data_IF_221870917164
#
_entry.id   IF_221870917164
#
_cell.length_a   1.000
_cell.length_b   1.000
_cell.length_c   1.000
_cell.angle_alpha   90.00
_cell.angle_beta   90.00
_cell.angle_gamma   90.00
#
_symmetry.space_group_name_H-M   'P 1'
#
loop_
_entity.id
_entity.type
_entity.pdbx_description
1 polymer ?
#
# COMPACT_ATOMS: atom_id res chain seq x y z
N UNK A 1 -13.50 1.53 -11.03
CA UNK A 1 -14.76 2.60 -11.39
C UNK A 1 -13.00 3.50 -12.04
N UNK A 2 -12.40 4.87 -10.89
CA UNK A 2 -11.28 5.40 -11.45
C UNK A 2 -10.18 5.09 -12.77
N UNK A 3 -10.08 3.53 -12.94
CA UNK A 3 -9.65 3.40 -13.85
C UNK A 3 -10.18 3.20 -15.35
N UNK A 4 -11.43 3.43 -15.71
CA UNK A 4 -11.91 4.14 -17.05
C UNK A 4 -11.91 5.32 -16.72
N UNK A 5 -12.71 6.36 -15.68
CA UNK A 5 -12.64 7.51 -15.69
C UNK A 5 -11.48 8.38 -15.81
N UNK A 6 -10.23 7.88 -15.34
CA UNK A 6 -9.40 9.25 -15.27
C UNK A 6 -8.42 8.84 -17.24
N UNK A 7 -8.94 7.86 -17.79
CA UNK A 7 -8.39 8.04 -19.02
C UNK A 7 -8.81 8.55 -19.85
N UNK A 8 -10.47 8.30 -19.24
CA UNK A 8 -11.43 9.05 -20.27
C UNK A 8 -11.79 11.05 -20.00
N UNK A 9 -11.10 11.12 -18.94
CA UNK A 9 -11.32 12.54 -18.44
C UNK A 9 -9.58 13.33 -19.24
N UNK A 10 -8.83 11.77 -18.44
CA UNK A 10 -7.46 13.07 -19.08
C UNK A 10 -7.53 12.98 -20.95
N UNK A 11 -7.55 11.60 -21.57
CA UNK A 11 -7.48 11.86 -22.99
C UNK A 11 -8.32 11.93 -23.80
N UNK A 12 -9.95 12.10 -23.53
CA UNK A 12 -10.77 12.19 -24.67
C UNK A 12 -11.60 13.57 -24.27
N UNK A 13 -11.33 13.77 -23.14
CA UNK A 13 -11.64 15.39 -22.75
C UNK A 13 -11.04 16.57 -22.86
N UNK A 14 -9.77 15.95 -22.72
CA UNK A 14 -8.38 16.65 -22.72
C UNK A 14 -8.47 17.29 -21.47
N UNK A 15 -8.33 17.12 -20.40
CA UNK A 15 -8.30 17.63 -19.27
C UNK A 15 -7.62 17.75 -18.49
N UNK A 16 -6.39 16.71 -18.97
CA UNK A 16 -5.07 16.38 -18.08
C UNK A 16 -4.97 16.68 -16.74
N UNK A 17 -4.69 16.75 -15.83
CA UNK A 17 -4.17 16.95 -14.52
C UNK A 17 -5.10 16.41 -13.84
N UNK A 18 -6.24 18.04 -14.05
CA UNK A 18 -7.66 18.35 -14.21
C UNK A 18 -8.45 17.48 -13.73
N UNK A 19 -8.82 16.72 -14.76
CA UNK A 19 -9.53 15.52 -14.88
C UNK A 19 -9.07 14.33 -14.57
N UNK A 20 -7.76 14.24 -14.25
CA UNK A 20 -7.25 12.91 -12.86
C UNK A 20 -8.07 12.95 -11.94
N UNK A 21 -7.83 14.38 -11.53
CA UNK A 21 -8.30 14.84 -9.86
C UNK A 21 -10.12 14.25 -9.93
N UNK A 22 -10.82 14.97 -11.08
CA UNK A 22 -12.29 15.01 -10.93
C UNK A 22 -12.32 13.11 -10.81
N UNK A 23 -11.63 12.39 -11.68
CA UNK A 23 -12.16 11.06 -12.34
C UNK A 23 -11.96 10.35 -10.54
N UNK A 24 -10.91 10.93 -9.93
CA UNK A 24 -10.37 10.17 -8.28
C UNK A 24 -11.55 10.59 -7.76
N UNK A 25 -12.43 11.86 -7.56
CA UNK A 25 -13.02 12.43 -6.58
C UNK A 25 -14.57 11.69 -6.57
N UNK A 26 -15.11 11.60 -7.94
CA UNK A 26 -16.24 10.52 -8.54
C UNK A 26 -15.94 9.53 -8.32
N UNK A 27 -15.00 8.67 -8.29
CA UNK A 27 -14.47 7.40 -7.52
C UNK A 27 -15.08 7.21 -6.41
N UNK A 28 -14.33 7.89 -5.69
CA UNK A 28 -14.51 8.01 -3.81
C UNK A 28 -15.89 8.24 -3.80
N UNK A 29 -16.49 9.69 -4.13
CA UNK A 29 -17.99 10.01 -4.09
C UNK A 29 -19.00 8.48 -4.36
N UNK A 30 -18.43 7.79 -5.42
CA UNK A 30 -19.47 6.71 -5.79
C UNK A 30 -19.12 5.81 -4.62
N UNK A 31 -18.09 5.19 -4.11
CA UNK A 31 -17.89 4.36 -2.92
C UNK A 31 -18.19 4.99 -2.17
N UNK A 32 -17.98 5.51 -1.55
CA UNK A 32 -18.41 6.49 -0.27
C UNK A 32 -20.17 5.84 -0.05
N UNK A 33 -20.90 6.41 -1.24
CA UNK A 33 -22.66 6.41 -1.66
C UNK A 33 -22.79 4.85 -1.17
N UNK A 34 -22.19 4.11 -1.83
CA UNK A 34 -22.35 2.55 -2.38
C UNK A 34 -22.45 1.94 -0.79
N UNK A 35 -21.20 2.84 0.18
CA UNK A 35 -20.60 2.13 1.50
C UNK A 35 -21.84 2.76 2.59
N UNK A 36 -22.38 3.62 2.33
CA UNK A 36 -23.49 4.42 3.31
C UNK A 36 -25.03 4.18 2.66
N UNK A 37 -25.22 3.64 1.74
CA UNK A 37 -26.72 2.20 1.76
C UNK A 37 -26.24 1.40 2.00
N UNK A 38 -25.06 0.21 1.91
CA UNK A 38 -24.92 -0.77 2.58
C UNK A 38 -25.22 -0.47 4.36
N UNK A 39 -24.70 0.63 4.80
CA UNK A 39 -24.77 0.75 6.20
C UNK A 39 -25.72 1.16 6.68
N UNK A 40 -26.61 1.75 5.95
CA UNK A 40 -28.25 1.99 6.19
C UNK A 40 -29.27 0.74 6.08
N UNK A 41 -28.55 -0.19 5.51
CA UNK A 41 -29.76 -1.32 5.37
C UNK A 41 -30.06 -2.23 6.75
N UNK A 42 -30.97 -1.73 7.25
CA UNK A 42 -31.44 -2.27 8.82
C UNK A 42 -31.31 -3.96 8.99
N UNK A 43 -31.21 -4.88 7.68
CA UNK A 43 -31.37 -6.27 7.94
C UNK A 43 -29.55 -6.88 7.80
N UNK A 44 -28.66 -5.53 7.85
CA UNK A 44 -26.91 -6.00 7.77
C UNK A 44 -26.97 -6.04 9.42
N UNK A 45 -26.18 -7.14 9.65
CA UNK A 45 -25.41 -7.05 10.47
C UNK A 45 -25.12 -5.74 11.55
N UNK A 46 -23.94 -4.97 10.79
CA UNK A 46 -23.48 -3.83 11.14
C UNK A 46 -24.35 -2.44 9.71
N UNK A 47 -25.43 -1.97 10.88
CA UNK A 47 -25.81 -0.72 10.28
C UNK A 47 -25.51 0.41 11.37
N UNK A 48 -26.14 1.87 10.53
CA UNK A 48 -26.18 2.84 11.02
C UNK A 48 -27.58 2.95 12.33
N UNK A 49 -27.71 2.97 13.35
CA UNK A 49 -28.29 3.34 14.24
C UNK A 49 -28.90 4.82 15.02
N UNK A 50 -29.90 5.78 14.67
CA UNK A 50 -29.60 6.81 15.08
C UNK A 50 -29.92 7.18 16.30
N UNK A 51 -29.24 8.24 16.88
CA UNK A 51 -28.86 8.32 18.22
C UNK A 51 -27.41 7.84 19.20
N UNK A 52 -27.16 7.03 18.69
CA UNK A 52 -25.84 6.58 19.26
C UNK A 52 -24.36 7.50 19.05
N UNK A 53 -24.89 8.90 19.67
CA UNK A 53 -23.99 9.94 19.17
C UNK A 53 -23.46 10.02 20.53
N UNK A 54 -23.13 9.85 21.40
CA UNK A 54 -22.39 9.95 22.78
C UNK A 54 -21.02 9.40 22.57
N UNK A 55 -19.98 10.02 22.45
CA UNK A 55 -18.41 9.67 22.86
C UNK A 55 -18.13 8.99 23.99
N UNK A 56 -18.29 7.80 24.28
CA UNK A 56 -17.32 7.22 25.52
C UNK A 56 -16.48 7.14 25.23
N UNK A 57 -15.69 7.88 26.73
CA UNK A 57 -14.18 8.22 26.38
C UNK A 57 -13.01 6.74 26.47
N UNK A 58 -14.17 6.03 26.78
CA UNK A 58 -13.35 4.14 27.26
C UNK A 58 -13.18 3.57 25.40
N UNK A 59 -14.49 4.08 24.67
CA UNK A 59 -14.08 3.50 23.15
C UNK A 59 -13.44 4.44 22.50
N UNK A 60 -13.29 5.24 22.80
CA UNK A 60 -12.22 6.84 21.53
C UNK A 60 -11.17 6.38 22.56
N UNK A 61 -10.60 5.93 23.78
CA UNK A 61 -9.57 5.60 23.88
C UNK A 61 -9.02 4.44 23.50
N UNK A 62 -9.84 3.22 23.28
CA UNK A 62 -9.63 1.91 22.67
C UNK A 62 -9.27 2.48 21.03
N UNK A 63 -9.69 2.74 20.37
CA UNK A 63 -10.19 3.05 18.95
C UNK A 63 -8.30 4.10 18.52
N UNK A 64 -7.99 4.84 19.36
CA UNK A 64 -6.70 6.06 19.39
C UNK A 64 -5.88 4.81 19.80
N UNK A 65 -5.80 4.33 20.80
CA UNK A 65 -4.74 3.16 20.83
C UNK A 65 -4.41 2.08 20.30
N UNK A 66 -5.47 1.82 19.44
CA UNK A 66 -5.06 0.94 18.47
C UNK A 66 -4.64 1.14 17.14
N UNK A 67 -5.23 2.71 16.54
CA UNK A 67 -4.64 3.47 15.47
C UNK A 67 -3.77 4.13 15.45
N UNK A 68 -3.05 4.40 16.80
CA UNK A 68 -1.98 5.08 17.13
C UNK A 68 -0.23 4.40 16.75
N UNK A 69 -0.60 2.78 16.41
CA UNK A 69 0.50 2.18 15.64
C UNK A 69 0.94 2.38 14.07
N UNK A 70 -0.11 2.21 13.17
CA UNK A 70 -0.37 2.14 12.08
C UNK A 70 -0.05 3.76 11.82
N UNK A 71 -0.40 4.87 12.98
CA UNK A 71 -0.27 6.15 12.35
C UNK A 71 1.11 6.72 12.58
N UNK A 72 1.69 6.21 13.71
CA UNK A 72 3.25 6.13 14.00
C UNK A 72 4.30 5.42 12.91
N UNK A 73 3.86 4.28 12.28
CA UNK A 73 4.55 3.69 11.31
C UNK A 73 4.91 4.64 9.88
N UNK A 74 3.31 4.94 9.44
CA UNK A 74 3.64 5.48 8.21
C UNK A 74 4.25 7.20 8.74
N UNK A 75 4.42 7.83 9.97
CA UNK A 75 4.48 9.13 10.12
C UNK A 75 6.07 8.85 9.95
N UNK A 76 6.86 7.79 10.46
CA UNK A 76 8.61 7.59 10.19
C UNK A 76 8.45 6.81 9.02
N UNK A 77 7.36 6.98 8.02
CA UNK A 77 7.78 6.35 6.87
C UNK A 77 7.97 7.70 5.96
N UNK A 78 7.35 8.68 6.27
CA UNK A 78 7.60 10.12 6.29
C UNK A 78 8.85 10.66 5.99
N UNK A 79 8.81 10.58 7.26
CA UNK A 79 10.09 11.16 7.47
C UNK A 79 11.14 10.73 7.02
N UNK A 80 11.66 8.95 7.09
CA UNK A 80 12.69 8.56 6.62
C UNK A 80 12.53 8.91 5.02
N UNK A 81 11.14 9.20 4.09
CA UNK A 81 11.52 9.53 2.53
C UNK A 81 11.98 10.98 2.44
N UNK A 82 11.68 11.71 3.51
CA UNK A 82 12.24 12.83 3.10
C UNK A 82 13.48 13.10 3.35
N UNK A 83 14.18 12.24 4.81
CA UNK A 83 15.61 12.14 4.43
C UNK A 83 16.29 11.39 3.67
N UNK A 84 16.00 10.61 3.08
CA UNK A 84 16.85 10.36 1.81
C UNK A 84 16.42 10.95 0.45
N UNK A 85 15.42 11.47 0.29
CA UNK A 85 14.97 12.71 -0.87
C UNK A 85 16.09 13.95 -0.57
N UNK A 86 16.44 14.81 1.04
CA UNK A 86 17.51 15.42 1.12
C UNK A 86 18.96 14.81 0.94
N UNK A 87 18.87 13.58 1.36
CA UNK A 87 20.35 12.68 1.12
C UNK A 87 20.68 12.73 -0.28
N UNK A 88 20.01 12.10 -1.06
CA UNK A 88 19.86 12.31 -2.58
C UNK A 88 20.28 13.38 -3.37
N UNK A 89 19.87 14.36 -2.58
CA UNK A 89 19.94 16.16 -3.43
C UNK A 89 20.93 16.75 -2.96
N UNK A 90 21.85 16.56 -1.65
CA UNK A 90 22.85 16.75 -1.75
C UNK A 90 24.28 16.33 -1.63
N UNK A 91 24.15 14.74 -2.05
CA UNK A 91 25.37 14.24 -1.78
C UNK A 91 25.97 13.59 -3.61
N UNK A 92 24.77 13.79 -4.08
CA UNK A 92 24.81 13.33 -6.06
C UNK A 92 25.37 14.51 -6.64
N UNK A 93 26.07 14.03 -7.75
CA UNK A 93 26.24 15.17 -8.63
C UNK A 93 25.25 15.67 -9.25
N UNK A 94 24.19 14.67 -9.78
CA UNK A 94 22.84 15.05 -10.07
C UNK A 94 21.32 14.47 -9.26
N UNK A 95 21.21 15.10 -8.21
CA UNK A 95 20.32 15.17 -6.97
C UNK A 95 19.12 14.90 -7.65
N UNK A 96 18.77 15.30 -8.63
CA UNK A 96 17.14 15.42 -9.24
C UNK A 96 17.39 13.47 -9.74
N UNK A 97 18.18 13.44 -11.03
CA UNK A 97 18.52 11.88 -11.31
C UNK A 97 18.31 10.85 -10.31
N UNK A 98 18.66 11.05 -9.50
CA UNK A 98 18.91 10.19 -7.95
C UNK A 98 17.55 10.18 -6.93
N UNK A 99 17.09 10.87 -7.37
CA UNK A 99 15.49 11.35 -6.34
C UNK A 99 14.73 10.01 -7.53
N UNK A 100 14.68 10.55 -8.39
CA UNK A 100 13.59 9.69 -9.66
C UNK A 100 14.02 8.39 -9.79
N UNK A 101 15.66 7.91 -9.39
CA UNK A 101 16.07 6.37 -9.52
C UNK A 101 15.16 6.15 -8.27
N UNK A 102 15.28 6.74 -7.06
CA UNK A 102 14.72 6.21 -6.45
C UNK A 102 13.38 5.89 -6.34
N UNK A 103 12.71 6.93 -6.70
CA UNK A 103 11.26 7.10 -7.20
C UNK A 103 10.32 5.57 -7.91
N UNK A 104 11.64 5.02 -8.72
CA UNK A 104 11.17 4.01 -9.36
C UNK A 104 11.29 2.96 -8.97
N UNK A 105 12.68 2.92 -7.87
CA UNK A 105 12.78 1.68 -7.19
C UNK A 105 11.91 2.10 -5.70
N UNK A 106 11.24 2.46 -5.08
CA UNK A 106 9.88 2.58 -4.60
C UNK A 106 8.91 1.95 -4.80
N UNK A 107 8.13 2.56 -6.29
CA UNK A 107 7.27 2.24 -6.88
C UNK A 107 7.25 0.54 -7.49
N UNK A 108 8.20 0.19 -7.47
CA UNK A 108 8.25 -1.12 -7.88
C UNK A 108 8.56 -2.02 -6.46
N UNK A 109 8.97 -1.63 -5.44
CA UNK A 109 9.07 -2.61 -4.32
C UNK A 109 7.06 -2.35 -3.88
N UNK A 110 6.63 -1.29 -4.07
CA UNK A 110 5.63 -1.10 -3.14
C UNK A 110 4.49 -1.71 -4.44
N UNK A 111 4.71 -2.34 -5.38
CA UNK A 111 3.75 -3.06 -6.08
C UNK A 111 3.68 -4.60 -5.62
N UNK A 112 4.77 -4.87 -4.72
CA UNK A 112 5.19 -6.37 -3.91
C UNK A 112 4.20 -6.69 -2.68
N UNK A 113 4.87 -5.09 -2.03
CA UNK A 113 4.22 -5.04 -0.62
C UNK A 113 2.47 -4.60 -0.69
N UNK A 114 1.55 -4.03 -1.74
CA UNK A 114 0.49 -4.06 -2.01
C UNK A 114 -0.29 -5.32 -1.97
N UNK A 115 0.39 -6.39 -2.82
CA UNK A 115 0.11 -7.90 -2.95
C UNK A 115 0.11 -8.67 -1.15
N UNK A 116 0.95 -7.92 -0.11
CA UNK A 116 1.98 -8.24 0.63
C UNK A 116 0.43 -8.09 1.29
N UNK A 117 -0.36 -6.63 1.82
CA UNK A 117 -1.11 -5.92 2.75
C UNK A 117 -2.55 -6.82 1.85
N UNK A 118 -2.95 -6.85 0.77
CA UNK A 118 -4.21 -7.77 0.65
C UNK A 118 -4.40 -8.85 0.98
N UNK A 119 -3.25 -9.61 1.05
CA UNK A 119 -3.20 -11.31 2.27
C UNK A 119 -3.10 -11.16 3.06
N UNK A 120 -2.40 -9.61 3.73
CA UNK A 120 -2.71 -9.59 5.62
C UNK A 120 -4.34 -9.36 5.78
N UNK A 121 -4.39 -8.39 4.69
CA UNK A 121 -5.97 -7.79 5.07
C UNK A 121 -7.26 -8.93 5.00
N UNK A 122 -7.11 -9.78 4.09
CA UNK A 122 -7.91 -11.36 3.80
C UNK A 122 -8.16 -11.85 4.75
N UNK A 123 -6.32 -12.46 5.60
CA UNK A 123 -6.14 -12.61 6.45
C UNK A 123 -6.88 -12.15 7.67
N UNK A 124 -7.01 -11.05 8.51
CA UNK A 124 -7.75 -10.67 9.84
C UNK A 124 -8.99 -11.04 9.72
N UNK A 125 -9.79 -10.58 9.00
CA UNK A 125 -11.13 -11.51 9.61
C UNK A 125 -11.26 -13.26 9.90
N UNK A 126 -10.61 -13.90 9.03
CA UNK A 126 -10.46 -15.55 9.41
C UNK A 126 -9.96 -15.49 10.82
N UNK A 127 -8.92 -14.76 10.99
CA UNK A 127 -8.07 -15.25 12.61
C UNK A 127 -8.83 -14.68 13.34
N UNK A 128 -9.42 -13.37 13.39
CA UNK A 128 -10.80 -12.64 14.45
C UNK A 128 -11.46 -13.22 13.82
N UNK A 129 -12.23 -14.21 13.18
CA UNK A 129 -13.52 -15.15 13.38
C UNK A 129 -13.07 -16.40 14.23
N UNK A 130 -12.30 -17.17 13.71
CA UNK A 130 -11.74 -18.33 14.35
C UNK A 130 -10.80 -18.19 15.77
N UNK A 131 -10.23 -16.89 15.99
CA UNK A 131 -9.51 -16.98 17.49
C UNK A 131 -11.04 -16.32 18.42
N UNK A 132 -11.98 -15.64 18.30
CA UNK A 132 -13.23 -15.58 18.91
C UNK A 132 -13.99 -17.08 19.25
N UNK A 133 -13.81 -17.90 18.05
CA UNK A 133 -14.44 -19.43 18.48
C UNK A 133 -13.24 -20.38 18.94
N UNK A 134 -12.14 -19.81 19.58
CA UNK A 134 -11.48 -20.59 20.65
C UNK A 134 -10.64 -21.37 19.21
N UNK A 135 -10.91 -21.71 18.06
CA UNK A 135 -10.27 -22.34 16.83
C UNK A 135 -8.71 -22.22 16.77
N UNK A 136 -7.76 -22.27 17.61
CA UNK A 136 -6.26 -21.70 17.60
C UNK A 136 -5.50 -22.16 16.66
N UNK A 137 -5.94 -23.90 16.29
CA UNK A 137 -5.38 -24.57 14.92
C UNK A 137 -5.95 -23.82 13.90
N UNK A 138 -7.07 -23.26 13.17
CA UNK A 138 -7.22 -22.51 12.52
C UNK A 138 -6.50 -21.44 12.39
N UNK A 139 -6.65 -20.60 13.47
CA UNK A 139 -5.77 -19.57 13.47
C UNK A 139 -4.25 -19.56 12.84
N UNK A 140 -3.71 -20.36 13.42
CA UNK A 140 -2.08 -21.18 13.05
C UNK A 140 -1.70 -21.08 11.88
N UNK A 141 -2.78 -22.36 11.08
CA UNK A 141 -2.79 -22.80 9.72
C UNK A 141 -2.80 -21.35 8.82
N UNK A 142 -4.32 -20.65 9.04
CA UNK A 142 -4.45 -19.47 8.51
C UNK A 142 -2.83 -18.06 8.37
N UNK A 143 -2.25 -18.30 9.58
CA UNK A 143 -1.00 -17.27 9.91
C UNK A 143 -0.07 -17.88 8.87
N UNK A 144 0.27 -19.37 9.28
CA UNK A 144 1.53 -20.10 8.29
C UNK A 144 1.50 -19.40 7.18
N UNK A 145 -0.27 -20.39 6.35
CA UNK A 145 -0.17 -19.75 5.12
C UNK A 145 -0.08 -18.93 4.10
N UNK A 146 -0.25 -17.42 5.03
CA UNK A 146 -0.21 -16.44 4.85
C UNK A 146 1.35 -15.71 5.12
N UNK A 147 2.37 -16.16 6.33
CA UNK A 147 3.17 -15.66 5.95
C UNK A 147 4.41 -16.63 4.28
N UNK A 148 3.40 -17.88 4.66
CA UNK A 148 4.63 -18.59 3.43
C UNK A 148 3.91 -18.06 2.16
N UNK A 149 2.84 -17.56 1.47
CA UNK A 149 2.56 -16.51 0.34
C UNK A 149 3.27 -15.05 0.33
N UNK A 150 3.08 -14.61 1.23
CA UNK A 150 3.66 -13.08 1.51
C UNK A 150 4.71 -13.10 1.41
N UNK A 151 6.04 -14.01 1.97
CA UNK A 151 6.90 -14.44 1.77
C UNK A 151 7.78 -15.05 0.28
N UNK A 152 6.77 -15.61 -0.36
CA UNK A 152 7.10 -16.26 -1.79
C UNK A 152 6.85 -14.82 -2.75
N UNK A 153 5.97 -14.12 -2.54
CA UNK A 153 5.74 -12.78 -3.45
C UNK A 153 6.92 -11.99 -3.37
N UNK A 154 7.29 -11.96 -1.87
CA UNK A 154 8.33 -10.78 -2.01
C UNK A 154 9.58 -11.31 -2.12
N UNK A 155 9.92 -12.90 -2.31
CA UNK A 155 11.26 -13.17 -2.66
C UNK A 155 11.25 -13.03 -4.38
N UNK A 156 10.19 -13.21 -4.71
CA UNK A 156 10.05 -13.29 -6.62
C UNK A 156 10.00 -11.48 -6.46
N UNK A 157 9.82 -10.86 -5.63
CA UNK A 157 9.62 -9.12 -6.29
C UNK A 157 11.18 -9.19 -5.96
N UNK A 158 11.85 -9.53 -4.68
CA UNK A 158 13.50 -9.85 -4.27
C UNK A 158 14.38 -10.11 -6.10
N UNK A 159 13.40 -11.25 -6.59
CA UNK A 159 14.80 -12.12 -8.21
C UNK A 159 14.12 -11.24 -9.16
N UNK A 160 13.38 -10.64 -9.36
CA UNK A 160 12.72 -9.40 -10.29
C UNK A 160 13.57 -8.32 -10.15
N UNK A 161 14.25 -7.56 -9.26
CA UNK A 161 14.82 -6.68 -9.00
C UNK A 161 16.17 -6.74 -8.56
N UNK A 162 16.68 -8.13 -8.70
CA UNK A 162 17.81 -8.56 -8.69
C UNK A 162 18.52 -8.48 -9.95
N UNK A 163 17.80 -9.49 -10.73
CA UNK A 163 18.31 -10.17 -12.07
C UNK A 163 17.56 -9.65 -12.63
N UNK A 164 16.81 -8.60 -13.10
CA UNK A 164 16.13 -7.97 -14.24
C UNK A 164 16.23 -6.88 -14.08
N UNK A 165 16.52 -5.98 -13.18
CA UNK A 165 15.88 -4.35 -12.70
C UNK A 165 16.41 -3.25 -14.06
N UNK A 166 16.98 -3.48 -14.89
CA UNK A 166 17.22 -2.82 -16.46
C UNK A 166 16.02 -3.01 -16.99
N UNK A 167 15.28 -4.14 -17.28
CA UNK A 167 14.11 -4.51 -18.09
C UNK A 167 12.81 -3.88 -17.10
N UNK A 168 13.03 -3.52 -15.90
CA UNK A 168 11.86 -3.44 -15.36
C UNK A 168 12.15 -1.62 -15.24
N UNK A 169 13.02 -1.26 -14.66
CA UNK A 169 13.36 0.56 -14.82
C UNK A 169 12.88 0.60 -16.51
N UNK A 170 12.92 -0.07 -16.80
CA UNK A 170 12.50 0.72 -18.98
C UNK A 170 11.23 0.46 -18.93
N UNK A 171 10.11 -0.14 -18.56
CA UNK A 171 8.90 0.15 -18.12
C UNK A 171 8.62 1.97 -17.84
N UNK A 172 9.43 2.09 -16.69
CA UNK A 172 9.19 3.25 -16.66
C UNK A 172 9.80 4.44 -16.81
N UNK A 173 10.95 4.40 -17.63
CA UNK A 173 11.68 5.57 -18.72
C UNK A 173 12.92 4.71 -19.38
N UNK A 174 13.01 5.47 -20.12
CA UNK A 174 13.80 5.13 -21.95
C UNK A 174 15.12 6.21 -21.66
N UNK A 175 15.58 7.01 -20.76
CA UNK A 175 16.48 7.66 -20.29
C UNK A 175 17.57 6.45 -19.92
N UNK A 176 18.93 6.46 -20.65
CA UNK A 176 19.82 5.19 -20.57
C UNK A 176 20.14 5.29 -18.86
N UNK A 177 20.75 6.61 -18.61
CA UNK A 177 21.24 7.44 -17.00
C UNK A 177 20.59 6.93 -15.94
N UNK A 178 18.90 7.08 -16.14
CA UNK A 178 17.94 7.07 -15.14
C UNK A 178 17.64 5.44 -15.07
N UNK A 179 17.83 4.70 -16.09
CA UNK A 179 17.78 2.93 -15.90
C UNK A 179 18.93 2.53 -15.18
N UNK A 180 19.98 2.65 -15.61
CA UNK A 180 21.29 2.40 -15.11
C UNK A 180 21.29 3.14 -13.61
N UNK A 181 20.80 4.20 -13.05
CA UNK A 181 20.60 4.78 -11.12
C UNK A 181 19.24 3.57 -11.07
N UNK A 182 18.57 3.98 -11.36
CA UNK A 182 17.21 2.89 -11.20
C UNK A 182 17.69 1.79 -10.85
N UNK A 183 18.17 0.70 -11.78
CA UNK A 183 18.54 -0.39 -11.73
C UNK A 183 19.40 -1.03 -10.31
N UNK A 184 20.57 0.18 -10.45
CA UNK A 184 21.49 -0.25 -8.95
C UNK A 184 20.48 0.12 -7.59
N UNK A 185 19.45 1.28 -8.02
CA UNK A 185 18.71 1.53 -6.71
C UNK A 185 17.86 -0.32 -6.40
N UNK A 186 16.80 -0.56 -7.44
CA UNK A 186 16.41 -1.38 -7.15
C UNK A 186 17.12 -2.62 -6.53
N UNK A 187 18.65 -2.78 -6.84
CA UNK A 187 18.90 -3.90 -6.13
C UNK A 187 19.23 -3.77 -4.46
N UNK A 188 20.03 -2.76 -4.83
CA UNK A 188 20.09 -2.03 -3.01
C UNK A 188 19.33 -2.30 -2.54
N UNK A 189 17.72 -1.54 -2.61
CA UNK A 189 16.62 -1.63 -1.65
C UNK A 189 15.88 -2.81 -1.47
N UNK A 190 15.78 -4.11 -2.79
CA UNK A 190 15.52 -4.94 -2.69
C UNK A 190 15.89 -6.18 -1.66
N UNK A 191 17.40 -6.12 -1.23
CA UNK A 191 17.82 -7.00 -0.75
C UNK A 191 16.60 -7.44 0.62
N UNK A 192 16.27 -6.81 1.36
CA UNK A 192 15.65 -7.07 1.97
C UNK A 192 14.32 -6.96 2.15
N UNK A 193 14.07 -7.48 1.03
CA UNK A 193 12.35 -7.82 0.59
C UNK A 193 11.47 -8.86 1.06
N UNK A 194 12.74 -10.23 0.95
CA UNK A 194 11.90 -11.41 1.67
C UNK A 194 11.75 -11.39 3.00
N UNK A 195 12.73 -10.60 3.78
CA UNK A 195 12.00 -10.40 4.55
C UNK A 195 11.01 -9.47 5.29
N UNK A 196 10.32 -8.62 4.40
CA UNK A 196 9.63 -7.70 4.71
C UNK A 196 8.17 -8.59 4.00
N UNK A 197 8.16 -9.49 3.57
CA UNK A 197 6.86 -10.49 3.49
C UNK A 197 6.64 -10.98 4.83
N UNK A 198 7.78 -11.45 5.54
CA UNK A 198 6.99 -11.91 7.15
C UNK A 198 6.64 -11.05 8.12
N UNK A 199 7.59 -9.65 8.23
CA UNK A 199 7.31 -8.45 8.89
C UNK A 199 6.02 -8.22 8.82
N UNK A 200 5.22 -8.06 7.71
CA UNK A 200 4.11 -7.23 7.48
C UNK A 200 2.63 -8.40 7.80
N UNK A 201 2.97 -9.63 7.87
CA UNK A 201 1.76 -10.69 8.56
C UNK A 201 2.02 -10.77 10.31
N UNK A 202 3.04 -10.64 10.25
CA UNK A 202 3.20 -10.92 11.83
C UNK A 202 3.25 -9.14 13.06
#
# INVERSE_FOLDING_TARGET
>A
MNVILAPTFIFVLGWGIRGAALATILAQCTTLIWQIRMLSNPNELLHLQRGIYSLKSNIVKGILSIGLSPFLINAAACIVVIIINKGLRSNSDNGDLSIAAYGIANRMQFIFVMIVLGLTQGMQPIVGYNYGAKRHDRVRSTLMQTIFWATLVTTIGFAVCEFIPGVVARIFTTEPALIERASWAMRVMSIFMPIIGFQLVT
#
